data_IF_292860344939
#
_entry.id   IF_292860344939
#
_cell.length_a   1.000
_cell.length_b   1.000
_cell.length_c   1.000
_cell.angle_alpha   90.00
_cell.angle_beta   90.00
_cell.angle_gamma   90.00
#
_symmetry.space_group_name_H-M   'P 1'
#
loop_
_entity.id
_entity.type
_entity.pdbx_description
1 polymer ?
#
# COMPACT_ATOMS: atom_id res chain seq x y z
N UNK A 1 6.45 -28.82 -22.88
CA UNK A 1 5.60 -27.59 -22.28
C UNK A 1 5.13 -27.54 -20.81
N UNK A 2 5.81 -28.40 -20.30
CA UNK A 2 5.61 -28.92 -18.71
C UNK A 2 7.05 -27.85 -18.22
N UNK A 3 8.08 -27.81 -18.68
CA UNK A 3 9.38 -27.27 -18.00
C UNK A 3 9.17 -25.59 -17.75
N UNK A 4 8.50 -25.01 -18.86
CA UNK A 4 8.23 -23.56 -19.42
C UNK A 4 7.61 -23.09 -18.05
N UNK A 5 6.31 -23.81 -17.87
CA UNK A 5 5.81 -23.58 -16.59
C UNK A 5 6.02 -23.24 -15.46
N UNK A 6 6.94 -24.16 -15.00
CA UNK A 6 7.77 -24.02 -13.61
C UNK A 6 8.82 -23.10 -13.32
N UNK A 7 9.06 -22.96 -14.30
CA UNK A 7 10.17 -21.72 -14.30
C UNK A 7 9.71 -20.55 -14.36
N UNK A 8 8.70 -20.38 -14.77
CA UNK A 8 7.85 -18.88 -14.78
C UNK A 8 7.56 -18.61 -13.36
N UNK A 9 6.57 -19.72 -12.97
CA UNK A 9 5.97 -20.06 -11.26
C UNK A 9 7.10 -19.79 -10.55
N UNK A 10 8.25 -20.18 -10.49
CA UNK A 10 9.42 -20.36 -9.47
C UNK A 10 10.46 -18.43 -9.47
N UNK A 11 10.05 -18.30 -11.09
CA UNK A 11 10.41 -16.74 -11.31
C UNK A 11 9.62 -15.91 -10.19
N UNK A 12 8.21 -16.10 -10.06
CA UNK A 12 7.41 -15.05 -9.65
C UNK A 12 7.48 -15.04 -8.35
N UNK A 13 7.73 -16.64 -7.41
CA UNK A 13 7.38 -16.40 -6.30
C UNK A 13 8.63 -15.91 -5.84
N UNK A 14 10.48 -15.81 -6.41
CA UNK A 14 11.56 -15.48 -6.10
C UNK A 14 11.43 -13.70 -6.01
N UNK A 15 10.54 -12.87 -6.02
CA UNK A 15 10.37 -11.60 -6.21
C UNK A 15 9.28 -10.81 -5.59
N UNK A 16 8.86 -11.72 -4.89
CA UNK A 16 7.79 -11.53 -3.76
C UNK A 16 8.12 -11.28 -2.43
N UNK A 17 7.50 -10.11 -2.19
CA UNK A 17 7.98 -9.73 -0.48
C UNK A 17 7.30 -10.30 0.42
N UNK A 18 8.30 -11.34 1.32
CA UNK A 18 8.05 -11.83 2.27
C UNK A 18 7.66 -11.42 3.52
N UNK A 19 6.97 -11.75 4.34
CA UNK A 19 6.49 -11.32 5.47
C UNK A 19 7.03 -10.50 6.58
N UNK A 20 8.21 -10.88 6.55
CA UNK A 20 9.65 -10.53 6.94
C UNK A 20 10.60 -8.95 6.57
N UNK A 21 9.61 -9.05 5.22
CA UNK A 21 10.01 -7.91 5.19
C UNK A 21 9.20 -6.46 6.40
N UNK A 22 7.94 -7.05 6.48
CA UNK A 22 7.04 -5.96 6.88
C UNK A 22 7.48 -6.01 8.49
N UNK A 23 8.03 -6.51 9.11
CA UNK A 23 8.58 -6.83 10.23
C UNK A 23 9.76 -6.43 10.40
N UNK A 24 10.40 -4.96 9.47
CA UNK A 24 11.16 -4.16 10.38
C UNK A 24 10.66 -3.00 11.19
N UNK A 25 10.86 -2.37 12.06
CA UNK A 25 11.05 -1.68 13.44
C UNK A 25 10.22 -0.16 12.78
N UNK A 26 11.16 0.19 11.86
CA UNK A 26 11.53 1.79 11.14
C UNK A 26 10.29 1.74 9.91
N UNK A 27 9.11 2.24 10.18
CA UNK A 27 7.81 2.02 9.34
C UNK A 27 8.23 3.17 8.35
N UNK A 28 8.68 4.44 8.54
CA UNK A 28 9.39 5.22 7.85
C UNK A 28 10.45 5.18 6.45
N UNK A 29 11.40 4.29 6.98
CA UNK A 29 12.15 3.48 6.27
C UNK A 29 11.42 2.56 5.09
N UNK A 30 10.05 1.55 5.57
CA UNK A 30 9.27 0.73 4.92
C UNK A 30 8.80 1.63 3.65
N UNK A 31 7.86 2.66 4.05
CA UNK A 31 7.23 3.63 3.72
C UNK A 31 8.19 4.05 2.22
N UNK A 32 9.44 4.51 2.56
CA UNK A 32 9.97 4.90 1.38
C UNK A 32 10.56 3.78 0.41
N UNK A 33 11.04 2.41 1.18
CA UNK A 33 11.62 1.51 0.54
C UNK A 33 10.54 0.95 -0.44
N UNK A 34 9.21 1.20 -0.32
CA UNK A 34 7.78 0.30 -0.94
C UNK A 34 7.59 1.43 -2.51
N UNK A 35 8.43 2.48 -2.29
CA UNK A 35 8.45 3.25 -3.86
C UNK A 35 9.50 2.46 -4.76
N UNK A 36 8.53 2.19 -6.36
CA UNK A 36 9.16 1.55 -7.40
C UNK A 36 8.69 0.07 -7.22
N UNK A 37 8.29 -0.92 -5.72
CA UNK A 37 7.50 -2.01 -5.34
C UNK A 37 6.19 -2.11 -5.96
N UNK A 38 6.27 -3.56 -7.08
CA UNK A 38 5.03 -3.46 -7.92
C UNK A 38 3.86 -4.16 -6.36
N UNK A 39 2.66 -3.62 -7.11
CA UNK A 39 1.79 -3.31 -5.76
C UNK A 39 0.77 -4.82 -6.83
N UNK A 40 0.17 -5.78 -6.79
CA UNK A 40 -0.91 -6.84 -7.65
C UNK A 40 -2.01 -6.82 -6.27
N UNK A 41 -3.02 -7.24 -7.18
CA UNK A 41 -4.37 -7.70 -6.68
C UNK A 41 -4.91 -8.52 -7.91
N UNK A 42 -5.37 -9.96 -7.33
CA UNK A 42 -6.21 -11.24 -7.72
C UNK A 42 -7.37 -11.16 -7.01
N UNK A 43 -8.42 -10.43 -7.90
CA UNK A 43 -10.06 -10.56 -7.84
C UNK A 43 -10.84 -11.37 -9.06
N UNK A 44 -11.61 -12.38 -8.20
CA UNK A 44 -12.28 -12.96 -9.38
C UNK A 44 -11.86 -13.72 -10.61
N UNK A 45 -10.57 -14.25 -10.27
CA UNK A 45 -9.21 -14.46 -11.28
C UNK A 45 -8.88 -13.37 -12.32
N UNK A 46 -9.13 -11.97 -12.16
CA UNK A 46 -8.83 -11.15 -12.80
C UNK A 46 -7.81 -10.13 -12.37
N UNK A 47 -6.39 -10.11 -13.00
CA UNK A 47 -5.11 -9.36 -12.12
C UNK A 47 -5.35 -7.48 -12.63
N UNK A 48 -4.91 -7.07 -11.44
CA UNK A 48 -4.57 -5.33 -11.28
C UNK A 48 -3.27 -5.50 -10.70
N UNK A 49 -2.64 -4.18 -11.44
CA UNK A 49 -1.37 -3.64 -10.78
C UNK A 49 -0.74 -2.64 -11.16
N UNK A 50 0.27 -1.98 -9.89
CA UNK A 50 1.23 -1.24 -10.68
C UNK A 50 2.13 -1.10 -9.43
N UNK A 51 3.19 -0.26 -10.41
CA UNK A 51 4.41 0.47 -9.28
C UNK A 51 3.45 1.55 -8.44
N UNK A 52 4.25 1.08 -7.16
CA UNK A 52 3.99 2.38 -6.32
C UNK A 52 4.54 3.60 -6.40
N UNK A 53 3.61 5.25 -6.03
CA UNK A 53 4.57 5.78 -6.59
C UNK A 53 4.16 6.76 -5.45
N UNK A 54 3.27 6.34 -4.48
CA UNK A 54 2.94 7.78 -3.80
C UNK A 54 2.41 6.93 -2.41
N UNK A 55 3.34 7.17 -1.23
CA UNK A 55 2.73 6.02 0.14
C UNK A 55 3.03 7.37 1.59
N UNK A 56 2.46 7.31 2.21
CA UNK A 56 2.31 7.70 4.00
C UNK A 56 2.79 6.36 5.40
N UNK A 57 3.57 7.43 5.45
CA UNK A 57 4.10 6.53 6.87
C UNK A 57 3.32 6.90 7.91
N UNK A 58 2.66 5.70 9.02
CA UNK A 58 2.06 6.49 10.13
C UNK A 58 2.80 5.37 11.43
N UNK A 59 3.37 6.43 12.47
CA UNK A 59 4.23 5.72 13.29
C UNK A 59 3.27 5.11 14.83
N UNK A 60 2.48 4.34 14.46
CA UNK A 60 1.87 4.06 15.30
C UNK A 60 1.19 4.68 16.57
N UNK A 61 1.67 4.34 18.11
CA UNK A 61 0.90 5.13 18.96
C UNK A 61 1.77 6.66 19.22
N UNK A 62 2.79 7.10 18.81
CA UNK A 62 3.58 7.73 19.34
C UNK A 62 3.11 9.12 17.85
N UNK A 63 2.26 9.02 17.12
CA UNK A 63 1.53 9.84 16.14
C UNK A 63 0.59 9.88 15.80
N UNK A 64 0.20 11.15 16.45
CA UNK A 64 -1.39 12.09 16.27
C UNK A 64 -1.78 11.39 15.12
N UNK A 65 -1.46 11.42 13.88
CA UNK A 65 -2.07 11.55 12.71
C UNK A 65 -2.46 9.61 12.73
N UNK A 66 -2.12 9.09 13.77
CA UNK A 66 -2.32 7.21 13.66
C UNK A 66 -3.74 7.41 14.33
N UNK A 67 -4.25 5.93 13.42
CA UNK A 67 -5.68 5.59 14.38
C UNK A 67 -5.42 5.01 15.32
N UNK A 68 -4.29 4.88 16.04
CA UNK A 68 -3.77 4.40 17.07
C UNK A 68 -2.94 5.15 18.06
N UNK A 69 -2.78 6.66 17.63
CA UNK A 69 -2.49 7.58 18.58
C UNK A 69 -2.63 7.16 20.22
N UNK A 70 -1.86 7.26 21.32
CA UNK A 70 -2.02 7.16 22.70
C UNK A 70 -2.51 5.73 23.15
N UNK A 71 -1.53 4.64 22.16
CA UNK A 71 -2.59 2.81 22.71
C UNK A 71 -3.60 2.70 22.22
N UNK A 72 -4.89 3.99 21.33
CA UNK A 72 -5.76 3.72 21.27
C UNK A 72 -5.79 2.59 20.65
N UNK A 73 -6.69 1.19 21.26
CA UNK A 73 -7.24 -0.14 20.15
C UNK A 73 -8.76 -0.17 20.05
N UNK A 74 -9.22 0.26 19.26
CA UNK A 74 -10.63 -0.66 18.88
C UNK A 74 -10.77 -1.43 17.67
N UNK A 75 -12.56 -1.69 17.73
CA UNK A 75 -12.51 -2.29 16.40
C UNK A 75 -12.20 -2.15 15.55
N UNK A 76 -12.28 -1.06 15.09
CA UNK A 76 -11.78 -0.57 13.88
C UNK A 76 -10.59 -0.66 13.27
N UNK A 77 -9.30 -0.20 14.10
CA UNK A 77 -8.16 -0.16 13.68
C UNK A 77 -7.51 -2.09 14.76
N UNK A 78 -8.10 -2.44 15.19
CA UNK A 78 -7.38 -3.35 15.56
C UNK A 78 -6.56 -4.33 14.46
N UNK A 79 -7.33 -4.22 13.38
CA UNK A 79 -6.00 -4.81 12.04
C UNK A 79 -4.58 -4.20 12.00
N UNK A 80 -4.13 -2.88 12.91
CA UNK A 80 -3.33 -2.23 13.32
C UNK A 80 -2.57 -3.03 14.39
N UNK A 81 -2.45 -3.89 15.19
CA UNK A 81 -2.22 -3.71 16.53
C UNK A 81 -1.36 -5.95 15.72
N UNK A 82 -1.97 -6.38 15.06
CA UNK A 82 -1.30 -7.85 13.78
C UNK A 82 -0.06 -7.54 13.65
N UNK A 83 0.58 -8.84 13.83
CA UNK A 83 2.05 -8.80 13.27
C UNK A 83 2.37 -8.34 11.85
N UNK A 84 2.54 -7.61 11.46
CA UNK A 84 3.28 -6.89 10.05
C UNK A 84 2.59 -7.79 8.44
N UNK A 85 2.63 -7.65 7.80
CA UNK A 85 2.66 -8.54 6.53
C UNK A 85 1.07 -8.78 6.07
N UNK A 86 0.18 -7.88 6.76
CA UNK A 86 -1.25 -7.97 6.33
C UNK A 86 -2.23 -7.12 6.00
N UNK A 87 -2.91 -6.72 5.50
CA UNK A 87 -3.27 -5.55 4.65
C UNK A 87 -4.62 -4.80 6.21
N UNK A 88 -4.45 -4.05 5.96
CA UNK A 88 -5.35 -2.63 6.88
C UNK A 88 -6.66 -2.11 5.94
N UNK A 89 -7.52 -2.48 5.80
CA UNK A 89 -8.70 -1.33 5.39
C UNK A 89 -9.29 -0.61 6.33
N UNK A 90 -9.90 0.28 6.12
CA UNK A 90 -10.92 1.56 6.93
C UNK A 90 -11.21 2.20 5.71
N UNK A 91 -12.85 2.54 6.04
CA UNK A 91 -13.37 3.90 5.14
C UNK A 91 -12.94 5.49 5.41
N UNK A 92 -12.60 6.04 4.67
CA UNK A 92 -12.65 7.48 4.76
C UNK A 92 -13.91 7.69 4.50
N UNK A 93 -14.43 9.01 5.59
CA UNK A 93 -15.68 9.17 4.97
C UNK A 93 -16.85 8.37 4.93
N UNK A 94 -17.07 7.60 5.09
CA UNK A 94 -17.67 6.28 5.08
C UNK A 94 -17.76 5.63 3.82
N UNK A 95 -17.19 6.23 2.68
CA UNK A 95 -17.10 6.02 1.49
C UNK A 95 -15.82 5.20 0.81
N UNK A 96 -15.05 5.69 0.87
CA UNK A 96 -13.66 5.79 0.46
C UNK A 96 -12.94 4.25 1.15
N UNK A 97 -12.85 3.36 0.67
CA UNK A 97 -11.52 2.59 1.31
C UNK A 97 -10.20 2.79 1.00
N UNK A 98 -9.75 2.52 1.85
CA UNK A 98 -8.13 3.04 1.94
C UNK A 98 -7.24 1.66 2.22
N UNK A 99 -6.45 1.44 1.60
CA UNK A 99 -5.01 0.43 1.71
C UNK A 99 -3.92 1.16 2.75
N UNK A 100 -3.85 0.33 3.50
CA UNK A 100 -2.77 0.16 4.38
C UNK A 100 -1.98 -1.40 4.34
N UNK A 101 -1.22 -1.13 4.60
CA UNK A 101 0.07 -2.12 4.91
C UNK A 101 0.60 -2.15 6.27
N UNK A 102 -0.09 -2.82 7.06
CA UNK A 102 0.63 -3.54 8.94
C UNK A 102 2.00 -3.80 8.86
N UNK A 103 2.59 -3.05 9.34
CA UNK A 103 4.30 -3.20 9.78
C UNK A 103 4.51 -3.50 11.05
N UNK A 104 6.12 -4.10 11.66
CA UNK A 104 6.50 -4.14 13.08
C UNK A 104 5.65 -5.25 13.55
N UNK A 105 6.33 -5.68 14.46
CA UNK A 105 5.62 -7.18 15.53
C UNK A 105 4.05 -6.58 15.86
N UNK A 106 3.96 -8.39 16.28
CA UNK A 106 2.58 -7.83 16.64
C UNK A 106 2.56 -7.06 17.97
N UNK A 107 1.23 -6.24 18.43
CA UNK A 107 0.84 -4.76 19.28
C UNK A 107 1.97 -3.88 18.81
N UNK A 108 2.67 -3.30 17.98
CA UNK A 108 3.17 -2.17 17.63
C UNK A 108 2.62 -2.06 16.29
N UNK A 109 1.51 -1.21 16.75
CA UNK A 109 0.58 -0.92 15.56
C UNK A 109 1.02 0.66 14.29
N UNK A 110 1.78 0.13 13.38
CA UNK A 110 2.72 0.74 12.85
C UNK A 110 1.81 0.54 11.23
N UNK A 111 1.51 1.10 10.43
CA UNK A 111 1.28 1.56 9.13
C UNK A 111 1.66 2.36 8.13
N UNK A 112 2.02 1.53 6.49
CA UNK A 112 2.05 2.37 5.72
C UNK A 112 0.24 1.89 4.46
N UNK A 113 0.16 3.61 4.39
CA UNK A 113 -0.91 3.87 3.61
C UNK A 113 0.17 3.98 2.08
N UNK A 114 -0.96 3.36 1.45
CA UNK A 114 -0.27 3.44 -0.29
C UNK A 114 -1.59 4.39 -0.83
N UNK A 115 -0.64 5.49 -1.44
CA UNK A 115 -1.98 6.37 -1.71
C UNK A 115 -1.94 6.83 -3.44
N UNK A 116 -0.83 5.91 -3.92
CA UNK A 116 -1.08 6.10 -5.86
C UNK A 116 0.36 4.79 -6.12
N UNK A 117 -0.20 4.47 -7.48
CA UNK A 117 0.22 3.56 -8.15
C UNK A 117 0.27 4.24 -9.47
N UNK A 118 1.49 3.66 -10.60
CA UNK A 118 1.39 3.78 -11.72
C UNK A 118 1.01 2.42 -12.37
N UNK A 119 -0.16 2.48 -12.89
CA UNK A 119 -0.86 0.94 -13.92
C UNK A 119 -0.07 0.63 -14.70
N UNK A 120 0.37 -0.71 -14.77
CA UNK A 120 1.32 -1.27 -15.46
C UNK A 120 0.20 -2.85 -15.68
N UNK A 121 -0.28 -3.60 -14.93
CA UNK A 121 -1.01 -4.30 -15.39
C UNK A 121 -2.61 -4.24 -15.38
N UNK A 122 -3.68 -4.96 -15.76
CA UNK A 122 -5.08 -5.04 -15.76
C UNK A 122 -6.15 -3.84 -16.01
N UNK A 123 -5.16 -2.58 -17.28
CA UNK A 123 -5.74 -1.12 -17.48
C UNK A 123 -7.35 -1.35 -17.60
N UNK A 124 -7.67 -1.91 -18.40
CA UNK A 124 -8.89 -1.85 -18.84
C UNK A 124 -10.05 -2.96 -18.14
N UNK A 125 -9.27 -3.30 -16.87
CA UNK A 125 -10.22 -3.78 -16.16
C UNK A 125 -10.35 -2.58 -14.92
N UNK A 126 -8.80 -1.98 -14.75
CA UNK A 126 -9.12 -0.77 -14.05
C UNK A 126 -10.00 0.46 -14.18
N UNK A 127 -10.15 0.36 -15.67
CA UNK A 127 -11.34 2.01 -16.72
C UNK A 127 -13.02 0.93 -16.12
N UNK A 128 -12.64 -0.22 -16.14
CA UNK A 128 -14.36 -1.02 -16.15
C UNK A 128 -14.55 -0.43 -14.64
N UNK A 129 -14.12 -0.43 -13.79
CA UNK A 129 -14.28 -0.16 -12.21
C UNK A 129 -14.43 1.07 -11.74
N UNK A 130 -13.23 1.88 -12.42
CA UNK A 130 -13.66 3.45 -12.33
C UNK A 130 -14.39 4.23 -12.97
N UNK A 131 -14.99 3.89 -13.95
CA UNK A 131 -15.69 4.37 -15.26
C UNK A 131 -14.90 5.84 -15.81
N UNK A 132 -13.71 5.37 -16.29
CA UNK A 132 -12.38 6.39 -16.53
C UNK A 132 -12.56 5.75 -18.14
N UNK A 133 -12.18 6.57 -19.14
CA UNK A 133 -12.26 6.50 -20.35
C UNK A 133 -10.81 6.09 -20.96
N UNK A 134 -9.37 6.37 -20.44
CA UNK A 134 -8.64 6.02 -20.46
C UNK A 134 -7.27 5.70 -19.21
N UNK A 135 -6.21 4.58 -19.64
CA UNK A 135 -5.55 4.56 -18.59
C UNK A 135 -4.38 5.55 -18.66
N UNK A 136 -4.06 6.48 -17.20
CA UNK A 136 -3.38 7.26 -17.25
C UNK A 136 -3.18 7.81 -15.22
N UNK A 137 -1.93 8.18 -14.71
CA UNK A 137 -1.57 7.96 -13.65
C UNK A 137 -2.58 9.19 -12.84
N UNK A 138 -3.65 9.50 -13.28
CA UNK A 138 -4.49 10.24 -12.55
C UNK A 138 -5.82 9.17 -12.56
N UNK A 139 -5.74 8.13 -12.89
CA UNK A 139 -6.46 6.85 -12.32
C UNK A 139 -6.51 6.24 -10.86
N UNK A 140 -5.10 6.10 -10.46
CA UNK A 140 -4.77 5.79 -9.65
C UNK A 140 -4.15 6.68 -8.79
N UNK A 141 -4.51 8.37 -8.67
CA UNK A 141 -3.32 8.94 -7.89
C UNK A 141 -4.52 9.61 -6.83
N UNK A 142 -4.16 8.90 -5.40
CA UNK A 142 -5.09 9.10 -4.08
C UNK A 142 -5.69 7.82 -3.94
N UNK A 143 -5.85 7.52 -2.69
CA UNK A 143 -5.61 5.85 -1.79
C UNK A 143 -7.31 5.38 -2.39
N UNK A 144 -8.32 6.68 -2.24
CA UNK A 144 -9.14 5.87 -2.58
C UNK A 144 -9.84 5.73 -3.72
N UNK A 145 -9.42 6.41 -5.02
CA UNK A 145 -9.15 5.97 -6.64
C UNK A 145 -8.27 4.82 -6.58
N UNK A 146 -7.04 4.72 -6.29
CA UNK A 146 -6.40 3.25 -6.31
C UNK A 146 -6.96 2.19 -5.83
N UNK A 147 -7.81 2.24 -4.59
CA UNK A 147 -8.50 1.16 -4.19
C UNK A 147 -9.78 0.77 -5.03
N UNK A 148 -10.31 1.34 -5.46
CA UNK A 148 -11.53 0.99 -6.56
C UNK A 148 -10.69 0.66 -8.10
N UNK A 149 -10.18 1.48 -8.67
CA UNK A 149 -8.74 0.93 -9.83
C UNK A 149 -8.70 -0.52 -9.43
N UNK A 150 -8.40 -1.06 -8.36
CA UNK A 150 -7.28 -2.73 -7.46
C UNK A 150 -8.75 -3.42 -7.39
N UNK A 151 -10.04 -3.07 -7.20
CA UNK A 151 -11.18 -3.58 -6.70
C UNK A 151 -11.19 -4.17 -5.26
N UNK A 152 -10.58 -3.20 -4.43
CA UNK A 152 -9.95 -3.34 -3.28
C UNK A 152 -11.23 -2.32 -2.09
N UNK A 153 -11.85 -3.22 -1.15
CA UNK A 153 -12.98 -2.97 -0.07
C UNK A 153 -12.63 -3.47 1.44
N UNK A 154 -13.17 -2.73 2.46
CA UNK A 154 -13.09 -3.02 3.67
C UNK A 154 -13.34 -4.70 3.48
N UNK A 155 -13.96 -5.46 2.89
CA UNK A 155 -13.93 -7.01 3.16
C UNK A 155 -12.56 -7.11 2.49
N UNK A 156 -11.11 -7.02 2.71
CA UNK A 156 -10.25 -7.30 2.03
C UNK A 156 -9.48 -6.51 3.22
N UNK A 157 -10.02 -6.60 4.67
CA UNK A 157 -8.96 -6.24 5.68
C UNK A 157 -8.36 -7.70 6.72
N UNK A 158 -7.15 -7.59 6.71
CA UNK A 158 -6.45 -8.62 7.52
C UNK A 158 -5.93 -9.74 6.08
N UNK A 159 -6.50 -9.50 4.82
CA UNK A 159 -5.28 -10.30 4.12
C UNK A 159 -4.02 -10.26 3.97
N UNK A 160 -3.68 -11.65 4.05
CA UNK A 160 -2.09 -11.87 4.35
C UNK A 160 -1.67 -11.39 2.88
N UNK A 161 -0.10 -10.25 3.06
CA UNK A 161 0.24 -9.98 1.86
C UNK A 161 1.48 -10.90 0.80
N UNK A 162 1.57 -11.76 1.61
CA UNK A 162 2.20 -13.11 1.03
C UNK A 162 1.38 -14.72 0.39
N UNK A 163 -0.06 -14.08 0.60
CA UNK A 163 -0.96 -14.67 -0.09
C UNK A 163 -0.81 -14.46 -1.98
N UNK A 164 -1.96 -14.71 -2.43
CA UNK A 164 -2.43 -14.80 -3.58
C UNK A 164 -3.58 -13.73 -4.07
N UNK A 165 -4.15 -12.78 -3.43
CA UNK A 165 -5.15 -12.09 -3.81
C UNK A 165 -4.59 -10.57 -3.52
N UNK A 166 -3.68 -10.33 -2.70
CA UNK A 166 -2.77 -8.85 -2.71
C UNK A 166 -1.50 -9.32 -2.46
N UNK A 167 -0.56 -8.86 -2.77
CA UNK A 167 1.02 -8.86 -2.76
C UNK A 167 2.22 -7.81 -3.53
N UNK A 168 2.98 -7.68 -3.17
CA UNK A 168 4.05 -7.11 -3.12
C UNK A 168 5.33 -8.04 -4.13
N UNK A 169 5.67 -7.17 -5.13
CA UNK A 169 6.76 -7.94 -5.71
C UNK A 169 7.95 -6.44 -5.32
N UNK A 170 9.20 -6.95 -5.37
CA UNK A 170 10.59 -6.21 -5.99
C UNK A 170 11.00 -7.30 -7.34
N UNK A 171 10.74 -5.75 -8.27
CA UNK A 171 11.65 -6.11 -9.97
C UNK A 171 12.46 -5.14 -9.71
N UNK A 172 13.56 -4.94 -8.78
CA UNK A 172 14.70 -4.19 -8.95
C UNK A 172 14.26 -2.50 -9.56
N UNK A 173 12.91 -1.96 -9.57
CA UNK A 173 13.26 -0.76 -9.78
C UNK A 173 13.73 -0.02 -8.55
N UNK A 174 14.78 0.77 -9.53
CA UNK A 174 15.45 1.56 -8.53
C UNK A 174 15.10 3.22 -8.63
N UNK A 175 14.59 4.15 -7.51
CA UNK A 175 14.16 5.19 -7.57
C UNK A 175 15.07 6.21 -7.56
N UNK A 176 15.96 7.31 -8.05
CA UNK A 176 16.67 8.08 -7.47
C UNK A 176 16.33 8.81 -6.50
N UNK A 177 17.64 9.28 -5.63
CA UNK A 177 16.97 9.64 -4.40
C UNK A 177 16.51 11.48 -5.01
N UNK A 178 16.97 12.16 -5.91
CA UNK A 178 16.57 13.35 -6.40
C UNK A 178 15.12 13.29 -7.11
N UNK A 179 14.84 12.54 -7.25
CA UNK A 179 13.19 12.26 -7.73
C UNK A 179 12.45 10.97 -6.97
N UNK A 180 12.58 11.54 -5.60
CA UNK A 180 11.82 10.94 -4.25
C UNK A 180 11.93 12.45 -3.57
N UNK A 181 10.15 12.96 -3.96
CA UNK A 181 9.51 13.66 -3.18
C UNK A 181 9.08 13.79 -1.82
N UNK A 182 10.06 14.40 -0.50
CA UNK A 182 9.83 13.90 1.02
C UNK A 182 9.22 15.28 1.49
N UNK A 183 7.81 14.91 1.71
CA UNK A 183 6.57 16.18 2.50
C UNK A 183 5.79 15.71 3.69
N UNK A 184 4.97 16.52 3.68
CA UNK A 184 4.46 16.46 4.87
C UNK A 184 3.10 15.31 4.36
N UNK A 185 2.19 14.53 5.19
CA UNK A 185 0.99 13.77 4.78
C UNK A 185 -0.14 14.90 4.54
N UNK A 186 -1.05 13.90 3.66
CA UNK A 186 -2.27 14.81 3.16
C UNK A 186 -3.37 14.98 4.05
N UNK A 187 -4.17 15.70 4.61
CA UNK A 187 -5.49 15.28 5.38
C UNK A 187 -5.14 14.95 6.77
N UNK A 188 -4.20 15.53 7.49
CA UNK A 188 -3.96 14.95 8.10
C UNK A 188 -3.86 16.50 9.59
N UNK A 189 -4.29 17.24 9.41
CA UNK A 189 -4.17 19.10 9.90
C UNK A 189 -4.54 18.60 11.15
N UNK A 190 -5.45 17.84 12.02
CA UNK A 190 -6.20 17.75 13.33
C UNK A 190 -5.18 16.78 13.80
N UNK A 191 -3.67 16.41 13.64
CA UNK A 191 -2.23 15.84 14.20
C UNK A 191 -1.53 16.72 15.02
N UNK A 192 -1.93 18.13 14.74
CA UNK A 192 -0.80 19.44 15.19
C UNK A 192 0.67 19.44 14.39
N UNK A 193 1.02 19.36 15.53
CA UNK A 193 2.90 19.20 15.12
C UNK A 193 3.20 18.36 14.11
N UNK A 194 3.01 16.93 14.58
CA UNK A 194 2.53 15.58 13.75
C UNK A 194 2.41 15.57 12.50
N UNK A 195 1.71 16.71 11.96
CA UNK A 195 0.68 16.89 10.33
C UNK A 195 2.29 17.54 9.45
N UNK A 196 3.37 17.88 10.00
CA UNK A 196 4.07 18.69 9.51
C UNK A 196 5.45 17.48 9.51
N UNK A 197 5.72 16.32 10.07
CA UNK A 197 6.34 15.35 9.39
C UNK A 197 6.57 15.16 8.02
N UNK A 198 7.81 14.87 7.77
CA UNK A 198 8.15 14.28 6.67
C UNK A 198 7.72 12.92 6.03
N UNK A 199 6.74 12.48 6.25
CA UNK A 199 6.29 10.86 6.31
C UNK A 199 5.30 10.86 5.27
N UNK A 200 5.19 11.78 4.25
CA UNK A 200 5.41 11.28 2.98
C UNK A 200 6.07 11.17 1.68
N UNK A 201 6.46 10.11 0.80
CA UNK A 201 7.32 9.88 -0.04
C UNK A 201 6.18 9.58 -1.37
N UNK A 202 6.74 10.05 -2.59
CA UNK A 202 6.01 10.15 -4.18
C UNK A 202 7.12 10.06 -4.56
N UNK A 203 6.94 9.77 -5.83
CA UNK A 203 8.09 9.78 -7.35
C UNK A 203 7.66 10.41 -7.43
N UNK A 204 8.96 11.61 -8.13
CA UNK A 204 8.57 13.15 -8.92
C UNK A 204 7.53 12.50 -10.13
N UNK A 205 6.78 12.73 -10.78
CA UNK A 205 6.61 12.69 -12.11
C UNK A 205 7.14 13.45 -13.37
N UNK A 206 7.92 13.97 -12.98
CA UNK A 206 8.76 14.98 -14.20
C UNK A 206 9.87 14.38 -14.58
#
# INVERSE_FOLDING_TARGET
MHFFCFFAEKFILMNRLQKSYFLQHDVVSIARDLLGKYLFTMKDGQLAGGIISEVEAYNGVGDRASHAYGGRRTRRNEMMYHEGGVVYMFLCYGMHSMLNFVTNEEDVPDAVLVRGIVPTHGGELMLQRTGKPVVSPALTDGPGKLCKALGLTVADNGTPLDGNTIWLEDRGVVIPEDKILITSRIGVDYAGEDALRPYRFCIDPE
#
